data_IF_820167324329
#
_entry.id   IF_820167324329
#
_cell.length_a   1.000
_cell.length_b   1.000
_cell.length_c   1.000
_cell.angle_alpha   90.00
_cell.angle_beta   90.00
_cell.angle_gamma   90.00
#
_symmetry.space_group_name_H-M   'P 1'
#
loop_
_entity.id
_entity.type
_entity.pdbx_description
1 polymer ?
#
# COMPACT_ATOMS: atom_id res chain seq x y z
N UNK A 1 18.21 3.77 -0.40
CA UNK A 1 16.79 4.68 -1.11
C UNK A 1 15.83 5.43 0.96
N UNK A 2 15.62 6.57 0.65
CA UNK A 2 15.09 7.07 1.85
C UNK A 2 13.64 6.24 2.03
N UNK A 3 13.87 6.33 3.21
CA UNK A 3 12.37 5.40 4.20
C UNK A 3 11.05 6.04 4.22
N UNK A 4 11.59 6.78 4.33
CA UNK A 4 10.62 8.05 4.68
C UNK A 4 9.99 9.37 3.16
N UNK A 5 8.58 9.77 3.61
CA UNK A 5 7.80 10.11 2.31
C UNK A 5 7.13 11.49 2.85
N UNK A 6 6.52 11.97 1.53
CA UNK A 6 5.50 12.71 1.71
C UNK A 6 4.27 12.34 0.54
N UNK A 7 3.34 12.01 1.10
CA UNK A 7 1.62 11.54 0.62
C UNK A 7 1.35 12.51 -0.47
N UNK A 8 1.69 12.25 -1.97
CA UNK A 8 1.53 13.61 -3.01
C UNK A 8 -0.38 13.53 -3.48
N UNK A 9 -0.65 11.75 -3.21
CA UNK A 9 -2.02 11.79 -4.20
C UNK A 9 -2.17 9.97 -3.47
N UNK A 10 -3.51 10.07 -3.37
CA UNK A 10 -4.09 8.86 -2.95
C UNK A 10 -5.55 8.21 -3.38
N UNK A 11 -5.73 7.00 -3.16
CA UNK A 11 -7.14 6.56 -3.71
C UNK A 11 -7.08 5.18 -2.69
N UNK A 12 -8.87 4.67 -2.28
CA UNK A 12 -8.64 3.49 -1.67
C UNK A 12 -9.10 2.56 -3.03
N UNK A 13 -8.53 1.35 -2.97
CA UNK A 13 -9.10 0.26 -3.71
C UNK A 13 -10.08 -0.90 -2.84
N UNK A 14 -10.93 -0.17 -3.03
CA UNK A 14 -12.63 -1.00 -2.79
C UNK A 14 -12.86 -2.40 -2.96
N UNK A 15 -12.47 -2.70 -3.86
CA UNK A 15 -12.58 -3.96 -4.68
C UNK A 15 -11.53 -4.38 -5.14
N UNK A 16 -10.71 -6.41 -4.93
CA UNK A 16 -10.00 -6.86 -5.63
C UNK A 16 -9.60 -6.65 -7.10
N UNK A 17 -8.13 -6.56 -7.24
CA UNK A 17 -7.43 -5.88 -8.50
C UNK A 17 -8.05 -6.91 -9.38
N UNK A 18 -8.63 -6.88 -10.97
CA UNK A 18 -8.26 -8.23 -12.09
C UNK A 18 -7.26 -9.19 -12.08
N UNK A 19 -7.76 -10.24 -12.76
CA UNK A 19 -6.79 -11.08 -12.98
C UNK A 19 -5.53 -10.91 -13.86
N UNK A 20 -4.59 -10.94 -13.27
CA UNK A 20 -4.02 -12.14 -12.37
C UNK A 20 -3.64 -11.31 -11.63
N UNK A 21 -4.71 -11.65 -10.11
CA UNK A 21 -4.33 -10.84 -8.89
C UNK A 21 -4.35 -12.16 -7.69
N UNK A 22 -3.18 -12.15 -7.28
CA UNK A 22 -2.44 -13.42 -6.07
C UNK A 22 -3.04 -12.97 -4.63
N UNK A 23 -3.56 -11.72 -4.71
CA UNK A 23 -3.87 -11.55 -3.11
C UNK A 23 -5.41 -12.16 -2.62
N UNK A 24 -5.36 -12.14 -1.29
CA UNK A 24 -7.02 -12.33 -0.78
C UNK A 24 -8.37 -11.74 -1.89
N UNK A 25 -9.11 -12.23 -2.13
CA UNK A 25 -10.38 -12.23 -3.03
C UNK A 25 -11.99 -12.61 -2.45
N UNK A 26 -12.85 -11.95 -2.93
CA UNK A 26 -14.15 -12.57 -2.21
C UNK A 26 -14.48 -11.98 -0.74
N UNK A 27 -14.31 -12.78 0.06
CA UNK A 27 -14.66 -12.62 1.22
C UNK A 27 -13.58 -12.03 2.30
N UNK A 28 -12.72 -12.30 2.04
CA UNK A 28 -11.16 -12.31 1.92
C UNK A 28 -10.48 -11.04 1.71
N UNK A 29 -11.59 -10.25 0.86
CA UNK A 29 -10.41 -9.01 0.28
C UNK A 29 -10.72 -7.94 1.54
N UNK A 30 -9.54 -7.55 2.12
CA UNK A 30 -9.85 -6.07 2.69
C UNK A 30 -9.51 -5.11 1.95
N UNK A 31 -10.13 -3.86 1.62
CA UNK A 31 -9.73 -2.78 0.85
C UNK A 31 -8.58 -1.90 1.19
N UNK A 32 -8.09 -1.30 0.54
CA UNK A 32 -6.23 -0.95 1.11
C UNK A 32 -5.84 0.46 0.29
N UNK A 33 -5.27 1.53 0.82
CA UNK A 33 -4.84 2.62 0.10
C UNK A 33 -4.06 2.73 -0.94
N UNK A 34 -4.19 3.00 -2.07
CA UNK A 34 -2.55 3.41 -2.54
C UNK A 34 -2.34 4.89 -2.70
N UNK A 35 -1.01 5.25 -2.56
CA UNK A 35 -0.71 6.29 -2.25
C UNK A 35 0.19 5.99 -3.56
N UNK A 36 0.34 7.49 -4.14
CA UNK A 36 1.82 8.21 -4.61
C UNK A 36 2.76 9.22 -3.56
N UNK A 37 3.88 8.74 -3.73
CA UNK A 37 4.80 8.80 -2.22
C UNK A 37 5.87 9.50 -3.03
N UNK A 38 6.52 10.58 -2.50
CA UNK A 38 7.53 11.59 -3.18
C UNK A 38 8.88 10.88 -2.12
N UNK A 39 9.79 10.65 -2.41
CA UNK A 39 11.10 10.09 -1.39
C UNK A 39 11.77 11.12 -1.50
N UNK A 40 11.95 12.23 -0.76
CA UNK A 40 12.95 13.43 -0.68
C UNK A 40 12.49 14.20 -2.26
N UNK A 41 13.70 14.31 -2.68
CA UNK A 41 13.73 14.86 -4.58
C UNK A 41 14.07 14.13 -4.91
N UNK A 42 14.23 12.94 -4.72
CA UNK A 42 14.53 11.45 -6.25
C UNK A 42 13.40 11.00 -6.65
N UNK A 43 12.14 10.50 -6.05
CA UNK A 43 11.63 9.81 -6.86
C UNK A 43 10.46 10.09 -6.13
N UNK A 44 9.12 9.51 -7.18
CA UNK A 44 7.53 9.15 -6.42
C UNK A 44 7.66 7.53 -6.79
N UNK A 45 7.23 6.83 -6.01
CA UNK A 45 7.19 5.54 -5.70
C UNK A 45 5.22 5.27 -5.95
N UNK A 46 4.76 4.83 -6.08
CA UNK A 46 3.24 4.58 -6.20
C UNK A 46 3.10 3.08 -5.57
N UNK A 47 2.39 2.95 -4.52
CA UNK A 47 2.35 1.68 -3.20
C UNK A 47 1.00 1.50 -3.03
N UNK A 48 1.37 0.45 -1.96
CA UNK A 48 0.17 0.25 -0.80
C UNK A 48 0.36 1.19 0.48
N UNK A 49 -1.25 1.72 0.93
CA UNK A 49 -1.08 2.27 2.04
C UNK A 49 -1.75 1.43 3.05
N UNK A 50 -0.89 1.65 4.52
CA UNK A 50 -1.84 0.42 5.21
C UNK A 50 -3.23 0.73 5.99
N UNK A 51 -3.11 2.31 5.61
CA UNK A 51 -4.78 2.37 6.02
C UNK A 51 -5.27 3.25 4.69
N UNK A 52 -6.38 2.79 4.79
CA UNK A 52 -7.70 2.72 3.49
C UNK A 52 -9.09 4.22 3.90
N UNK A 53 -8.87 4.07 5.10
CA UNK A 53 -10.00 5.24 5.56
C UNK A 53 -9.44 6.49 5.07
N UNK A 54 -10.49 7.25 3.85
CA UNK A 54 -9.83 8.38 3.58
C UNK A 54 -10.11 9.55 4.50
N UNK A 55 -10.77 9.18 5.88
CA UNK A 55 -11.16 10.73 6.87
C UNK A 55 -9.44 10.55 7.89
N UNK A 56 -8.51 9.68 7.98
CA UNK A 56 -7.30 9.68 7.72
C UNK A 56 -6.30 10.00 7.17
N UNK A 57 -6.23 10.07 5.91
CA UNK A 57 -5.46 10.13 5.26
C UNK A 57 -5.48 11.80 4.55
N UNK A 58 -4.25 12.40 4.30
CA UNK A 58 -3.74 13.99 4.15
C UNK A 58 -2.76 13.95 3.17
N UNK A 59 -3.49 15.21 1.96
CA UNK A 59 -2.30 15.24 1.08
C UNK A 59 -1.50 16.14 2.19
N UNK A 60 -0.04 15.86 1.68
CA UNK A 60 1.27 16.06 2.40
C UNK A 60 1.59 15.47 3.61
N UNK A 61 0.76 14.03 4.14
CA UNK A 61 1.24 13.57 5.17
C UNK A 61 2.33 13.25 5.20
N UNK A 62 2.87 12.63 6.00
CA UNK A 62 4.29 12.19 6.33
C UNK A 62 4.13 10.55 6.20
N UNK A 63 4.79 9.83 5.55
CA UNK A 63 4.36 8.38 5.99
C UNK A 63 6.03 7.55 5.61
N UNK A 64 6.23 6.11 5.90
CA UNK A 64 7.49 5.41 6.18
C UNK A 64 7.21 4.19 5.44
N UNK A 65 8.15 3.93 4.75
CA UNK A 65 8.28 2.50 4.27
C UNK A 65 8.19 0.86 5.04
N UNK A 66 7.07 0.65 4.97
CA UNK A 66 6.85 -1.13 5.99
C UNK A 66 6.48 -2.18 4.69
N UNK A 67 7.02 -3.23 5.41
CA UNK A 67 6.75 -4.75 4.53
C UNK A 67 5.21 -5.11 5.38
N UNK A 68 4.20 -5.84 4.14
CA UNK A 68 3.00 -6.32 4.57
C UNK A 68 2.99 -7.83 4.16
N UNK A 69 2.20 -8.61 4.37
CA UNK A 69 1.78 -9.67 4.10
C UNK A 69 1.27 -9.59 2.82
N UNK A 70 1.55 -10.34 1.57
CA UNK A 70 0.30 -10.03 0.35
C UNK A 70 -0.18 -10.85 0.05
N UNK A 71 -0.22 -12.32 0.02
CA UNK A 71 -0.51 -13.72 -0.22
C UNK A 71 0.28 -14.86 0.18
N UNK A 72 -0.11 -16.00 0.61
CA UNK A 72 0.58 -17.52 0.54
C UNK A 72 0.45 -18.07 -0.70
N UNK A 73 1.54 -18.45 -1.07
CA UNK A 73 1.97 -19.50 -2.03
C UNK A 73 1.64 -20.62 -1.97
N UNK A 74 1.51 -22.05 -2.62
CA UNK A 74 0.44 -23.31 -2.43
C UNK A 74 1.36 -23.69 -1.83
N UNK A 75 3.26 -23.72 -1.32
CA UNK A 75 3.55 -24.37 -0.44
C UNK A 75 3.66 -24.03 0.79
N UNK A 76 2.71 -22.69 1.49
CA UNK A 76 2.73 -22.15 2.66
C UNK A 76 3.55 -21.08 2.51
N UNK A 77 4.25 -20.63 1.94
CA UNK A 77 4.91 -19.50 2.39
C UNK A 77 4.28 -18.18 2.11
N UNK A 78 5.11 -17.26 3.47
CA UNK A 78 4.30 -16.19 3.01
C UNK A 78 5.29 -15.29 1.93
N UNK A 79 4.37 -14.54 1.50
CA UNK A 79 4.83 -13.07 0.30
C UNK A 79 4.79 -12.24 0.76
N UNK A 80 5.64 -11.56 1.18
CA UNK A 80 6.03 -10.25 1.67
C UNK A 80 5.56 -9.06 0.71
N UNK A 81 5.28 -8.12 0.63
CA UNK A 81 5.40 -6.95 -0.42
C UNK A 81 5.61 -5.65 0.62
N UNK A 82 6.42 -4.44 -0.21
CA UNK A 82 6.40 -3.37 0.78
C UNK A 82 4.70 -2.44 0.74
N UNK A 83 4.88 -1.49 1.53
CA UNK A 83 3.62 -0.58 1.97
C UNK A 83 4.34 0.68 2.55
N UNK A 84 3.41 1.74 2.32
CA UNK A 84 3.77 2.81 3.39
C UNK A 84 2.80 2.70 4.48
N UNK A 85 3.06 3.24 5.63
CA UNK A 85 2.34 3.55 6.91
C UNK A 85 2.60 5.24 7.12
N UNK A 86 1.22 6.17 7.68
CA UNK A 86 1.51 6.86 8.25
C UNK A 86 2.60 7.28 9.21
N UNK A 87 3.37 8.54 9.25
CA UNK A 87 4.52 8.31 9.89
C UNK A 87 4.61 8.48 11.47
#
# INVERSE_FOLDING_TARGET
MPRRGTLVAWTTQGFPPGPPYKGPTGKDFVPFGVGLVQLDDVIRVEGRLTESDPAKLEFGQEVELTMVPFATDEDGTEVMTFAFQPA
#
